data_IF_575697687587
#
_entry.id   IF_575697687587
#
_cell.length_a   1.000
_cell.length_b   1.000
_cell.length_c   1.000
_cell.angle_alpha   90.00
_cell.angle_beta   90.00
_cell.angle_gamma   90.00
#
_symmetry.space_group_name_H-M   'P 1'
#
loop_
_entity.id
_entity.type
_entity.pdbx_description
1 polymer ?
#
# COMPACT_ATOMS: atom_id res chain seq x y z
N UNK A 1 21.94 -8.29 -31.91
CA UNK A 1 22.86 -8.77 -33.04
C UNK A 1 22.18 -9.93 -33.49
N UNK A 2 22.03 -10.31 -34.55
CA UNK A 2 21.78 -11.22 -35.22
C UNK A 2 22.62 -12.78 -34.91
N UNK A 3 24.27 -12.87 -35.03
CA UNK A 3 24.77 -13.30 -34.70
C UNK A 3 24.87 -14.09 -32.88
N UNK A 4 24.47 -12.54 -31.85
CA UNK A 4 24.46 -13.16 -30.89
C UNK A 4 22.74 -14.29 -30.86
N UNK A 5 22.08 -13.98 -31.68
CA UNK A 5 20.97 -15.00 -31.14
C UNK A 5 21.13 -16.36 -31.69
N UNK A 6 21.58 -16.30 -33.09
CA UNK A 6 22.21 -17.28 -33.73
C UNK A 6 23.45 -18.34 -32.48
N UNK A 7 24.28 -17.75 -32.00
CA UNK A 7 25.47 -18.43 -30.96
C UNK A 7 23.92 -18.77 -29.92
N UNK A 8 23.42 -18.25 -29.34
CA UNK A 8 22.37 -18.52 -28.33
C UNK A 8 21.48 -20.13 -28.62
N UNK A 9 20.96 -19.74 -29.85
CA UNK A 9 20.52 -21.08 -30.44
C UNK A 9 20.52 -21.87 -31.07
N UNK A 10 22.10 -22.24 -30.92
CA UNK A 10 23.25 -23.30 -31.35
C UNK A 10 23.31 -23.82 -29.90
N UNK A 11 23.58 -23.02 -29.08
CA UNK A 11 24.61 -22.99 -27.63
C UNK A 11 23.18 -24.20 -26.74
N UNK A 12 22.05 -23.16 -26.85
CA UNK A 12 20.61 -23.76 -26.05
C UNK A 12 20.48 -25.05 -27.02
N UNK A 13 20.32 -25.60 -28.18
CA UNK A 13 19.66 -26.00 -28.98
C UNK A 13 18.09 -25.76 -29.39
N UNK A 14 17.67 -24.41 -29.07
CA UNK A 14 16.41 -23.75 -29.32
C UNK A 14 16.68 -23.09 -30.40
N UNK A 15 15.36 -22.79 -31.06
CA UNK A 15 14.88 -22.15 -32.36
C UNK A 15 15.41 -20.50 -32.26
N UNK A 16 16.06 -20.31 -33.45
CA UNK A 16 16.09 -18.94 -33.58
C UNK A 16 15.32 -18.13 -33.76
N UNK A 17 14.05 -18.20 -33.85
CA UNK A 17 13.07 -17.33 -33.52
C UNK A 17 12.37 -17.40 -32.04
N UNK A 18 13.03 -18.08 -31.37
CA UNK A 18 12.77 -18.69 -29.83
C UNK A 18 13.53 -17.36 -28.74
N UNK A 19 14.80 -17.23 -29.49
CA UNK A 19 15.75 -16.40 -28.69
C UNK A 19 15.25 -14.39 -28.80
N UNK A 20 14.60 -13.95 -27.98
CA UNK A 20 13.78 -13.13 -28.47
C UNK A 20 15.03 -11.74 -27.10
N UNK A 21 15.21 -10.06 -28.07
CA UNK A 21 16.68 -9.66 -27.22
C UNK A 21 15.07 -8.83 -25.99
N UNK A 22 15.35 -8.50 -25.55
CA UNK A 22 15.23 -8.00 -23.95
C UNK A 22 15.90 -7.34 -23.53
N UNK A 23 16.06 -5.80 -24.25
CA UNK A 23 17.27 -4.68 -23.64
C UNK A 23 16.82 -3.74 -22.77
N UNK A 24 17.23 -3.05 -22.13
CA UNK A 24 16.92 -2.50 -21.38
C UNK A 24 15.85 -1.22 -22.09
N UNK A 25 14.65 -0.84 -21.51
CA UNK A 25 13.69 0.14 -22.08
C UNK A 25 13.43 1.19 -21.08
N UNK A 26 12.79 2.36 -21.35
CA UNK A 26 12.83 3.30 -20.64
C UNK A 26 11.54 3.25 -19.74
N UNK A 27 10.97 2.22 -19.76
CA UNK A 27 9.82 1.72 -18.68
C UNK A 27 9.88 0.29 -18.71
N UNK A 28 9.32 -0.48 -17.51
CA UNK A 28 9.03 -1.86 -17.73
C UNK A 28 7.78 -2.06 -18.49
N UNK A 29 6.67 -1.36 -18.65
CA UNK A 29 5.52 -1.29 -19.76
C UNK A 29 6.18 -1.17 -20.74
N UNK A 30 6.81 -1.23 -21.25
CA UNK A 30 7.97 -0.76 -23.04
C UNK A 30 8.02 -2.28 -23.60
N UNK A 31 8.16 -3.05 -21.97
CA UNK A 31 8.71 -4.25 -22.62
C UNK A 31 7.45 -5.27 -23.69
N UNK A 32 6.58 -5.41 -23.05
CA UNK A 32 5.23 -6.00 -24.09
C UNK A 32 5.52 -5.82 -25.42
N UNK A 33 5.63 -4.67 -25.85
CA UNK A 33 6.00 -4.09 -27.10
C UNK A 33 7.38 -4.42 -27.43
N UNK A 34 8.32 -4.38 -27.19
CA UNK A 34 9.34 -5.29 -27.22
C UNK A 34 9.36 -6.81 -27.75
N UNK A 35 9.22 -7.37 -26.41
CA UNK A 35 8.80 -8.63 -27.10
C UNK A 35 7.97 -9.02 -28.46
N UNK A 36 7.00 -8.08 -28.33
CA UNK A 36 6.29 -8.30 -29.83
C UNK A 36 7.01 -8.13 -31.21
N UNK A 37 7.58 -6.93 -30.62
CA UNK A 37 8.57 -6.53 -32.06
C UNK A 37 10.01 -7.77 -32.33
N UNK A 38 10.24 -8.68 -31.53
CA UNK A 38 10.92 -9.55 -31.44
C UNK A 38 10.02 -10.79 -31.90
N UNK A 39 8.72 -10.96 -32.24
CA UNK A 39 7.66 -12.07 -32.63
C UNK A 39 7.78 -13.15 -31.60
N UNK A 40 8.01 -13.15 -30.17
CA UNK A 40 8.11 -14.14 -29.15
C UNK A 40 6.74 -14.06 -28.65
N UNK A 41 6.04 -13.62 -28.56
CA UNK A 41 4.48 -14.08 -28.72
C UNK A 41 3.98 -14.76 -29.82
N UNK A 42 4.04 -14.11 -30.92
CA UNK A 42 4.22 -15.65 -32.46
C UNK A 42 4.79 -16.94 -32.38
N UNK A 43 5.82 -16.60 -31.86
CA UNK A 43 6.50 -17.97 -31.65
C UNK A 43 6.16 -18.76 -30.57
N UNK A 44 5.66 -18.34 -29.52
CA UNK A 44 4.64 -18.94 -27.96
C UNK A 44 3.31 -19.49 -28.72
N UNK A 45 3.04 -18.95 -29.69
CA UNK A 45 1.42 -19.14 -29.39
C UNK A 45 1.85 -20.02 -30.87
N UNK A 46 2.84 -20.06 -31.65
CA UNK A 46 2.95 -21.54 -32.69
C UNK A 46 3.26 -22.69 -31.85
N UNK A 47 4.32 -22.34 -30.90
CA UNK A 47 5.20 -23.48 -30.35
C UNK A 47 3.94 -24.06 -29.16
N UNK A 48 3.02 -23.61 -28.83
CA UNK A 48 1.99 -24.31 -27.80
C UNK A 48 0.78 -24.35 -28.80
N UNK A 49 0.20 -24.67 -30.02
CA UNK A 49 -0.76 -25.03 -30.97
C UNK A 49 -1.45 -23.88 -30.72
N UNK A 50 -1.92 -22.67 -30.01
CA UNK A 50 -2.61 -21.54 -29.61
C UNK A 50 -3.10 -21.25 -30.91
N UNK A 51 -4.67 -21.02 -30.92
CA UNK A 51 -5.06 -20.01 -31.73
C UNK A 51 -4.37 -18.49 -31.69
N UNK A 52 -4.31 -17.95 -33.25
CA UNK A 52 -3.66 -17.03 -33.08
C UNK A 52 -4.47 -15.95 -33.19
N UNK A 53 -4.79 -14.76 -32.42
CA UNK A 53 -5.32 -13.64 -32.30
C UNK A 53 -4.56 -12.10 -32.63
N UNK A 54 -4.56 -11.43 -33.38
CA UNK A 54 -4.36 -9.52 -33.82
C UNK A 54 -4.08 -9.12 -32.14
N UNK A 55 -3.25 -8.81 -31.81
CA UNK A 55 -3.24 -7.84 -30.68
C UNK A 55 -3.72 -6.34 -30.58
N UNK A 56 -4.76 -6.53 -29.84
CA UNK A 56 -5.12 -5.07 -29.55
C UNK A 56 -4.70 -3.97 -28.86
N UNK A 57 -4.14 -3.01 -29.29
CA UNK A 57 -2.77 -2.36 -28.04
C UNK A 57 -3.35 -1.06 -27.65
N UNK A 58 -4.87 -1.10 -28.07
CA UNK A 58 -5.24 0.58 -27.64
C UNK A 58 -5.51 1.07 -26.36
N UNK A 59 -5.45 0.02 -25.27
CA UNK A 59 -5.86 -0.02 -24.28
C UNK A 59 -4.36 0.27 -23.63
N UNK A 60 -3.75 -0.44 -23.71
CA UNK A 60 -1.71 -0.21 -23.48
C UNK A 60 -1.22 0.73 -24.05
N UNK A 61 -1.54 1.46 -25.48
CA UNK A 61 -0.87 2.72 -25.99
C UNK A 61 -1.36 3.64 -24.97
N UNK A 62 -2.45 4.09 -24.69
CA UNK A 62 -3.03 4.64 -23.68
C UNK A 62 -2.47 4.62 -22.51
N UNK A 63 -1.89 3.76 -21.80
CA UNK A 63 -1.04 3.63 -20.94
C UNK A 63 0.39 4.15 -21.12
N UNK A 64 1.02 3.43 -21.78
CA UNK A 64 2.02 4.11 -22.18
C UNK A 64 2.19 5.75 -22.45
N UNK A 65 1.13 5.85 -22.95
CA UNK A 65 1.22 7.37 -22.74
C UNK A 65 1.06 8.08 -21.74
N UNK A 66 0.13 8.16 -20.54
CA UNK A 66 0.42 7.94 -19.50
C UNK A 66 1.64 8.13 -18.37
N UNK A 67 2.39 7.04 -19.17
CA UNK A 67 3.56 6.80 -18.38
C UNK A 67 4.71 7.48 -18.85
N UNK A 68 5.02 8.03 -19.95
CA UNK A 68 6.20 8.87 -20.67
C UNK A 68 5.34 9.92 -20.69
N UNK A 69 4.41 10.70 -20.63
CA UNK A 69 4.01 11.77 -21.48
C UNK A 69 2.96 12.25 -20.08
N UNK A 70 2.73 12.29 -18.47
CA UNK A 70 1.93 12.45 -17.53
C UNK A 70 1.63 13.73 -18.26
N UNK A 71 0.28 14.34 -17.55
CA UNK A 71 -0.27 15.74 -17.72
C UNK A 71 0.51 16.67 -16.22
N UNK A 72 0.24 15.44 -15.32
CA UNK A 72 0.62 16.43 -13.75
C UNK A 72 1.80 15.54 -12.94
N UNK A 73 2.38 16.51 -11.77
CA UNK A 73 3.58 15.73 -11.34
C UNK A 73 2.91 15.79 -9.47
N UNK A 74 2.95 14.38 -8.59
CA UNK A 74 2.82 15.20 -7.48
C UNK A 74 3.89 14.06 -6.91
N UNK A 75 4.12 14.50 -5.67
CA UNK A 75 5.26 14.08 -4.37
C UNK A 75 4.64 13.56 -3.41
N UNK A 76 4.96 12.44 -3.22
CA UNK A 76 4.43 11.69 -1.78
C UNK A 76 5.32 11.07 -0.57
N UNK A 77 5.05 11.48 0.07
CA UNK A 77 6.10 11.29 1.12
C UNK A 77 5.91 9.90 1.56
N UNK A 78 6.87 8.62 1.56
CA UNK A 78 6.87 7.27 1.97
C UNK A 78 7.49 7.46 3.38
N UNK A 79 6.64 7.16 4.56
CA UNK A 79 7.07 7.80 6.33
C UNK A 79 7.10 6.06 6.54
N UNK A 80 8.75 5.72 6.00
CA UNK A 80 9.48 4.45 6.72
C UNK A 80 9.84 4.05 7.58
N UNK A 81 10.49 2.60 7.40
CA UNK A 81 11.52 2.25 8.71
C UNK A 81 12.78 1.63 7.64
N UNK A 82 12.34 1.33 6.69
CA UNK A 82 12.85 0.84 5.36
C UNK A 82 13.77 1.30 4.22
N UNK A 83 13.79 3.05 4.33
CA UNK A 83 13.50 3.42 3.39
C UNK A 83 15.06 3.28 2.76
N UNK A 84 16.20 2.93 3.61
CA UNK A 84 17.78 2.19 2.86
C UNK A 84 17.41 0.88 1.96
N UNK A 85 16.38 0.07 1.97
CA UNK A 85 16.09 -0.98 0.95
C UNK A 85 14.48 -0.59 0.50
N UNK A 86 14.84 0.01 -0.59
CA UNK A 86 13.69 0.36 -1.52
C UNK A 86 12.30 -0.32 -1.72
N UNK A 87 12.70 -1.87 -2.16
CA UNK A 87 12.69 -2.73 -2.36
C UNK A 87 11.77 -3.60 -1.63
N UNK A 88 11.97 -3.09 -0.21
CA UNK A 88 10.68 -3.48 1.07
C UNK A 88 9.49 -3.22 0.76
N UNK A 89 9.28 -1.88 -0.18
CA UNK A 89 7.87 -1.07 -0.36
C UNK A 89 8.13 -0.96 -1.73
N UNK A 90 8.29 -2.11 -2.92
CA UNK A 90 8.02 -1.99 -4.42
C UNK A 90 6.62 -2.27 -4.77
N UNK A 91 6.12 -3.08 -3.73
CA UNK A 91 4.65 -3.19 -4.04
C UNK A 91 3.85 -1.87 -4.10
N UNK A 92 4.29 -0.91 -3.00
CA UNK A 92 3.52 0.15 -2.30
C UNK A 92 3.88 1.33 -3.43
N UNK A 93 5.20 1.56 -4.02
CA UNK A 93 5.30 2.22 -4.99
C UNK A 93 5.09 2.29 -6.03
N UNK A 94 4.76 0.93 -6.30
CA UNK A 94 4.18 0.57 -7.54
C UNK A 94 2.84 0.66 -7.74
N UNK A 95 1.74 0.36 -6.39
CA UNK A 95 0.35 0.60 -6.71
C UNK A 95 0.49 2.27 -6.44
N UNK A 96 1.07 3.16 -6.32
CA UNK A 96 1.00 4.53 -6.47
C UNK A 96 1.25 5.27 -7.29
N UNK A 97 2.24 4.51 -8.67
CA UNK A 97 2.43 4.95 -9.73
C UNK A 97 1.20 4.31 -10.62
N UNK A 98 0.35 3.18 -10.34
CA UNK A 98 -0.50 2.55 -11.08
C UNK A 98 -1.87 4.06 -10.64
N UNK A 99 -1.98 4.07 -9.52
CA UNK A 99 -3.38 5.13 -9.58
C UNK A 99 -2.47 6.44 -10.13
N UNK A 100 -1.30 7.17 -10.46
CA UNK A 100 -0.33 7.83 -11.05
C UNK A 100 -1.22 7.73 -12.41
N UNK A 101 -0.67 6.59 -12.87
CA UNK A 101 -1.07 5.75 -14.32
C UNK A 101 -2.70 6.77 -14.53
N UNK A 102 -3.54 6.03 -13.83
CA UNK A 102 -4.80 6.05 -13.62
C UNK A 102 -5.47 7.95 -13.69
N UNK A 103 -4.68 8.90 -13.13
CA UNK A 103 -5.11 10.06 -12.79
C UNK A 103 -4.09 10.59 -13.91
N UNK A 104 -3.65 10.41 -14.82
CA UNK A 104 -2.75 11.07 -15.85
C UNK A 104 -0.97 11.94 -15.04
N UNK A 105 -0.74 11.52 -14.26
CA UNK A 105 -0.08 11.89 -13.02
C UNK A 105 1.22 11.07 -12.98
N UNK A 106 2.33 11.31 -12.67
CA UNK A 106 3.76 10.94 -12.78
C UNK A 106 3.36 11.41 -10.65
N UNK A 107 4.01 10.09 -9.88
CA UNK A 107 4.38 9.75 -8.63
C UNK A 107 5.87 10.03 -8.38
N UNK A 108 6.36 10.91 -7.93
CA UNK A 108 7.12 11.36 -6.64
C UNK A 108 7.39 10.85 -5.75
N UNK A 109 8.11 9.43 -4.74
CA UNK A 109 8.28 9.06 -3.50
C UNK A 109 9.52 9.75 -3.40
N UNK A 110 9.45 10.62 -2.33
CA UNK A 110 9.75 11.38 -1.42
C UNK A 110 10.15 9.56 -0.02
N UNK A 111 11.39 9.60 0.08
CA UNK A 111 11.98 8.19 1.35
C UNK A 111 12.00 9.37 2.10
N UNK A 112 11.06 9.00 3.30
CA UNK A 112 11.35 9.45 4.56
C UNK A 112 11.72 8.33 5.73
N UNK A 113 12.55 8.86 6.19
CA UNK A 113 12.96 7.60 8.02
C UNK A 113 11.74 7.94 8.64
N UNK A 114 10.82 7.28 9.18
CA UNK A 114 10.38 7.68 10.23
C UNK A 114 10.61 8.52 11.49
N UNK A 115 11.77 8.09 12.31
CA UNK A 115 12.50 8.95 12.93
C UNK A 115 12.62 10.12 12.91
N UNK A 116 13.04 10.81 11.71
CA UNK A 116 13.01 12.27 11.80
C UNK A 116 12.03 12.95 11.79
N UNK A 117 10.42 12.07 12.03
CA UNK A 117 9.42 12.84 12.69
C UNK A 117 8.69 13.12 13.68
N UNK A 118 9.56 12.42 15.22
CA UNK A 118 9.34 12.37 15.98
C UNK A 118 9.34 13.42 16.64
N UNK A 119 9.85 14.95 16.08
CA UNK A 119 9.44 15.84 16.73
C UNK A 119 8.74 16.93 15.74
N UNK A 120 7.81 18.06 16.09
CA UNK A 120 7.23 18.62 14.99
C UNK A 120 8.19 19.50 13.88
N UNK A 121 9.34 19.76 14.50
CA UNK A 121 10.33 20.38 13.96
C UNK A 121 11.00 19.55 12.92
N UNK A 122 10.98 18.07 13.37
CA UNK A 122 11.81 16.98 12.23
C UNK A 122 10.44 16.98 11.00
N UNK A 123 9.12 16.89 11.33
CA UNK A 123 8.00 16.68 10.80
C UNK A 123 7.98 18.01 9.40
N UNK A 124 8.10 19.16 10.10
CA UNK A 124 7.68 20.03 9.21
C UNK A 124 9.06 20.09 7.99
N UNK A 125 10.43 19.62 8.19
CA UNK A 125 11.44 19.91 7.50
C UNK A 125 11.27 18.71 6.70
N UNK A 126 10.90 17.33 7.15
CA UNK A 126 10.70 16.09 6.00
C UNK A 126 9.87 15.89 5.23
N UNK A 127 8.68 16.29 5.82
CA UNK A 127 7.37 16.57 5.07
C UNK A 127 6.67 18.22 4.25
N UNK A 128 7.67 18.96 4.64
CA UNK A 128 7.18 20.18 4.27
C UNK A 128 6.91 20.25 2.70
N UNK A 129 5.76 20.57 2.12
CA UNK A 129 6.01 20.72 0.58
C UNK A 129 6.03 19.58 -0.51
N UNK A 130 5.31 18.39 0.39
CA UNK A 130 4.83 17.23 -0.17
C UNK A 130 3.23 17.25 -0.28
N UNK A 131 2.82 16.82 -1.22
CA UNK A 131 1.04 16.52 -1.87
C UNK A 131 0.42 15.60 -1.16
N UNK A 132 0.85 14.32 -0.94
CA UNK A 132 0.50 13.41 0.06
C UNK A 132 1.37 12.75 0.87
N UNK A 133 1.02 11.95 2.10
CA UNK A 133 1.91 11.17 2.67
C UNK A 133 1.30 9.87 2.95
N UNK A 134 1.91 8.80 3.18
CA UNK A 134 2.33 7.35 3.28
C UNK A 134 2.67 6.90 4.03
N UNK A 135 1.47 6.28 5.06
CA UNK A 135 2.72 5.39 6.31
C UNK A 135 1.88 3.79 5.70
N UNK A 136 3.27 3.32 5.58
CA UNK A 136 2.80 1.79 4.56
C UNK A 136 2.74 0.31 6.31
N UNK A 137 2.48 -0.70 5.69
CA UNK A 137 2.49 -1.57 6.90
C UNK A 137 4.09 -1.63 7.30
N UNK A 138 4.14 -2.60 8.45
CA UNK A 138 5.31 -3.05 9.39
C UNK A 138 4.87 -3.83 10.68
N UNK A 139 6.01 -4.30 11.66
CA UNK A 139 5.63 -5.04 12.76
C UNK A 139 6.25 -4.40 13.58
N UNK A 140 6.42 -4.34 14.97
CA UNK A 140 7.18 -3.91 16.08
C UNK A 140 7.42 -2.68 16.02
N UNK A 141 8.26 -2.26 17.48
CA UNK A 141 8.43 -0.78 17.95
C UNK A 141 8.55 0.41 17.47
N UNK A 142 9.75 -0.14 16.65
CA UNK A 142 10.93 0.83 15.55
C UNK A 142 9.38 1.52 14.90
N UNK A 143 10.55 3.05 15.34
CA UNK A 143 9.85 4.14 14.33
C UNK A 143 8.50 4.50 14.26
N UNK A 144 7.75 3.74 15.44
CA UNK A 144 6.08 4.37 16.12
C UNK A 144 5.76 5.69 16.07
N UNK A 145 6.50 6.30 17.08
CA UNK A 145 6.32 7.61 17.52
C UNK A 145 6.85 8.66 15.87
N UNK A 146 7.67 8.30 15.08
CA UNK A 146 8.07 9.14 13.91
C UNK A 146 6.72 8.93 13.17
N UNK A 147 6.02 8.12 12.76
CA UNK A 147 4.68 7.70 12.10
C UNK A 147 3.42 8.48 12.48
N UNK A 148 3.58 8.58 14.46
CA UNK A 148 2.55 9.14 14.91
C UNK A 148 2.61 10.62 14.33
N UNK A 149 4.20 11.39 14.91
CA UNK A 149 4.34 12.90 14.41
C UNK A 149 4.47 12.88 12.93
N UNK A 150 4.64 12.33 11.76
CA UNK A 150 4.09 12.18 10.53
C UNK A 150 2.37 12.42 10.14
N UNK A 151 1.91 11.40 10.64
CA UNK A 151 0.43 11.67 10.89
C UNK A 151 -0.22 12.67 11.82
N UNK A 152 0.09 12.73 12.80
CA UNK A 152 0.26 14.57 13.27
C UNK A 152 0.01 15.80 12.38
N UNK A 153 1.45 15.75 11.76
CA UNK A 153 1.72 16.75 10.97
C UNK A 153 0.89 16.79 10.04
N UNK A 154 0.43 15.77 9.54
CA UNK A 154 -0.43 15.67 7.95
C UNK A 154 -1.97 16.44 7.90
N UNK A 155 -2.75 15.71 8.98
CA UNK A 155 -3.42 16.17 9.97
C UNK A 155 -3.76 17.71 9.95
N UNK A 156 -2.90 17.92 10.85
CA UNK A 156 -2.58 19.60 11.28
C UNK A 156 -2.48 20.23 9.99
N UNK A 157 -2.01 19.96 8.83
CA UNK A 157 -1.84 20.79 7.97
C UNK A 157 -2.51 20.66 6.62
N UNK A 158 -3.43 19.61 6.73
CA UNK A 158 -4.73 18.52 5.92
C UNK A 158 -3.97 18.33 4.47
N UNK A 159 -3.06 17.65 4.86
CA UNK A 159 -2.11 16.80 3.57
C UNK A 159 -2.87 15.73 3.56
N UNK A 160 -3.47 15.27 2.39
CA UNK A 160 -4.33 13.48 2.42
C UNK A 160 -3.03 12.64 2.67
N UNK A 161 -3.25 11.73 3.65
CA UNK A 161 -2.67 10.88 3.78
C UNK A 161 -3.54 9.31 3.72
N UNK A 162 -2.67 7.99 3.53
CA UNK A 162 -2.88 6.99 3.44
C UNK A 162 -2.35 6.28 4.08
N UNK A 163 -2.57 5.25 5.12
CA UNK A 163 -2.26 4.79 6.30
C UNK A 163 -2.55 3.06 6.05
N UNK A 164 -1.77 2.46 5.69
CA UNK A 164 -2.05 0.91 5.60
C UNK A 164 -1.33 0.11 6.33
N UNK A 165 -2.09 -0.81 7.00
CA UNK A 165 -1.98 -2.23 7.83
C UNK A 165 -1.38 -0.72 9.40
N UNK A 166 -0.22 -1.37 9.71
CA UNK A 166 0.27 -0.65 10.71
C UNK A 166 0.41 0.27 10.55
N UNK A 167 -0.05 1.30 9.29
CA UNK A 167 -0.06 2.84 8.77
C UNK A 167 -1.72 3.35 9.71
N UNK A 168 -2.61 2.46 9.22
CA UNK A 168 -3.94 2.66 9.26
C UNK A 168 -3.86 2.59 11.45
N UNK A 169 -3.78 1.89 12.14
CA UNK A 169 -3.35 1.42 13.25
C UNK A 169 -2.60 2.83 14.15
N UNK A 170 -1.19 3.44 13.10
CA UNK A 170 -1.07 4.44 13.65
C UNK A 170 -2.10 5.77 13.78
N UNK A 171 -2.99 5.88 12.48
CA UNK A 171 -3.64 6.93 12.20
C UNK A 171 -4.98 6.63 13.43
N UNK A 172 -5.18 5.56 14.17
CA UNK A 172 -6.36 4.94 14.89
C UNK A 172 -5.27 5.94 16.48
N UNK A 173 -4.36 5.25 16.55
CA UNK A 173 -3.09 5.85 17.50
C UNK A 173 -3.35 7.63 17.87
N UNK A 174 -2.71 7.71 17.03
CA UNK A 174 -2.88 9.29 16.60
C UNK A 174 -4.08 10.33 17.22
N UNK A 175 -4.96 9.64 16.45
CA UNK A 175 -6.17 10.46 16.82
C UNK A 175 -6.80 10.51 18.19
N UNK A 176 -6.97 9.14 18.68
CA UNK A 176 -7.05 8.65 19.99
C UNK A 176 -6.53 9.78 21.31
N UNK A 177 -5.16 9.92 20.76
CA UNK A 177 -4.20 10.50 21.43
C UNK A 177 -4.53 12.32 21.54
N UNK A 178 -4.05 12.37 20.08
CA UNK A 178 -4.44 14.09 20.07
C UNK A 178 -5.57 14.76 19.57
N UNK A 179 -6.79 13.81 19.05
CA UNK A 179 -8.16 14.64 18.92
C UNK A 179 -9.05 13.89 20.09
N UNK A 180 -8.74 12.65 20.30
CA UNK A 180 -10.01 11.85 21.38
C UNK A 180 -9.69 12.66 22.92
N UNK A 181 -8.48 12.62 22.83
CA UNK A 181 -7.67 13.00 24.33
C UNK A 181 -7.66 11.63 25.40
N UNK A 182 -7.38 10.39 24.66
CA UNK A 182 -7.29 9.25 25.28
C UNK A 182 -5.99 9.06 26.13
N UNK A 183 -5.57 9.77 27.00
CA UNK A 183 -4.16 9.35 27.58
C UNK A 183 -3.54 8.31 27.56
N UNK A 184 -2.23 7.78 26.98
CA UNK A 184 -1.85 6.86 27.14
C UNK A 184 -2.35 5.32 25.59
N UNK A 185 -2.88 6.49 24.52
CA UNK A 185 -3.61 5.42 23.88
C UNK A 185 -2.34 4.52 22.82
N UNK A 186 -2.48 3.46 22.87
CA UNK A 186 -1.60 2.71 22.33
C UNK A 186 -1.98 1.48 21.46
N UNK A 187 -1.14 0.60 20.91
CA UNK A 187 -1.35 -0.75 20.53
C UNK A 187 -0.78 -1.37 22.08
N UNK A 188 -1.44 -2.40 22.04
CA UNK A 188 -0.82 -3.81 22.58
C UNK A 188 0.16 -4.43 22.42
N UNK A 189 0.69 -4.22 20.60
CA UNK A 189 1.83 -4.95 20.00
C UNK A 189 2.96 -3.93 20.92
N UNK A 190 2.50 -2.98 21.24
CA UNK A 190 4.17 -1.94 20.91
C UNK A 190 4.25 -1.62 22.36
N UNK A 191 3.29 -1.49 23.66
CA UNK A 191 2.72 -1.37 25.17
C UNK A 191 2.23 -2.41 25.33
N UNK A 192 2.36 -3.34 25.95
CA UNK A 192 1.37 -4.17 26.62
C UNK A 192 0.73 -3.98 28.01
N UNK A 193 1.60 -3.38 28.42
CA UNK A 193 0.83 -2.38 29.65
C UNK A 193 0.48 -1.29 29.46
N UNK A 194 -0.17 -0.85 28.49
CA UNK A 194 -0.79 0.86 28.09
C UNK A 194 -2.14 0.61 28.70
N UNK A 195 -2.08 1.70 29.38
CA UNK A 195 -3.80 2.03 30.14
C UNK A 195 -4.81 2.40 29.28
N UNK A 196 -4.53 2.29 28.00
CA UNK A 196 -5.46 2.43 27.24
C UNK A 196 -5.44 2.01 25.50
N UNK A 197 -5.23 0.14 25.19
CA UNK A 197 -5.02 -0.36 24.45
C UNK A 197 -6.05 -0.29 23.35
N UNK A 198 -5.91 1.18 22.33
CA UNK A 198 -7.13 1.40 21.26
C UNK A 198 -7.05 0.47 19.81
N UNK A 199 -5.65 -0.28 20.01
CA UNK A 199 -5.33 -1.13 19.17
C UNK A 199 -4.76 -2.45 19.70
N UNK A 200 -5.20 -3.53 19.96
CA UNK A 200 -5.48 -4.61 20.64
C UNK A 200 -5.77 -6.16 19.93
N UNK A 201 -5.28 -7.12 20.32
CA UNK A 201 -5.56 -8.37 19.65
C UNK A 201 -7.01 -8.95 20.19
N UNK A 202 -7.65 -9.73 18.26
CA UNK A 202 -9.27 -10.14 19.32
C UNK A 202 -9.24 -11.19 20.64
N UNK A 203 -10.44 -10.84 21.58
CA UNK A 203 -10.42 -11.66 22.54
C UNK A 203 -9.72 -13.30 22.34
N UNK A 204 -10.38 -13.83 21.46
CA UNK A 204 -10.11 -15.51 21.09
C UNK A 204 -8.28 -15.31 20.83
N UNK A 205 -7.79 -14.54 20.21
CA UNK A 205 -6.22 -14.10 20.53
C UNK A 205 -5.43 -13.80 21.68
N UNK A 206 -6.14 -13.67 22.85
CA UNK A 206 -5.68 -12.87 23.92
C UNK A 206 -4.55 -14.64 24.54
N UNK A 207 -5.26 -15.20 24.50
CA UNK A 207 -5.10 -16.75 25.27
C UNK A 207 -3.86 -17.20 24.57
N UNK A 208 -3.71 -16.92 23.33
CA UNK A 208 -2.81 -17.00 22.99
C UNK A 208 -1.11 -16.51 22.69
N UNK A 209 -1.11 -15.00 22.95
CA UNK A 209 -0.55 -14.32 23.06
C UNK A 209 -0.18 -14.27 24.53
N UNK A 210 -0.86 -14.54 25.63
CA UNK A 210 -0.38 -14.98 26.67
C UNK A 210 0.61 -16.60 26.79
N UNK A 211 1.07 -16.59 26.08
CA UNK A 211 1.48 -18.06 25.72
C UNK A 211 0.70 -19.48 26.32
N UNK A 212 -0.13 -19.59 25.89
CA UNK A 212 -1.14 -20.80 25.97
C UNK A 212 -1.25 -21.49 24.85
N UNK A 213 -1.05 -20.84 23.20
CA UNK A 213 -1.16 -21.52 22.19
C UNK A 213 -0.07 -21.02 20.55
N UNK A 214 -0.78 -22.25 19.95
CA UNK A 214 0.51 -21.38 18.58
C UNK A 214 0.02 -20.13 18.19
N UNK A 215 0.89 -19.36 17.93
CA UNK A 215 1.26 -18.32 17.44
C UNK A 215 0.83 -17.91 16.32
N UNK A 216 1.35 -19.41 15.25
CA UNK A 216 1.19 -19.39 13.67
C UNK A 216 -0.17 -19.34 13.27
N UNK A 217 -1.65 -19.23 13.60
CA UNK A 217 -2.44 -20.13 13.27
C UNK A 217 -3.66 -18.69 14.07
N UNK A 218 -3.19 -17.46 14.44
CA UNK A 218 -3.72 -16.66 15.07
C UNK A 218 -3.83 -15.21 13.84
N UNK A 219 -3.05 -15.08 13.03
CA UNK A 219 -2.70 -14.29 11.97
C UNK A 219 -4.05 -14.16 11.26
N UNK A 220 -4.69 -13.09 10.93
CA UNK A 220 -5.68 -13.13 10.01
C UNK A 220 -4.78 -12.52 8.87
N UNK A 221 -4.95 -13.66 7.80
CA UNK A 221 -4.03 -13.94 6.85
C UNK A 221 -4.44 -14.40 5.91
N UNK A 222 -4.70 -13.38 4.38
CA UNK A 222 -5.44 -13.92 3.18
C UNK A 222 -6.50 -12.47 2.93
N UNK A 223 -7.51 -13.12 2.08
CA UNK A 223 -8.53 -12.22 1.86
C UNK A 223 -9.82 -12.05 2.38
N UNK A 224 -10.18 -10.96 2.99
CA UNK A 224 -11.30 -10.74 3.61
C UNK A 224 -12.05 -9.55 2.84
N UNK A 225 -13.68 -9.76 3.27
CA UNK A 225 -14.40 -8.64 2.52
C UNK A 225 -14.59 -7.91 4.30
N UNK A 226 -14.68 -6.69 2.93
CA UNK A 226 -15.54 -5.14 3.97
C UNK A 226 -15.98 -4.61 3.03
N UNK A 227 -17.25 -4.26 3.77
CA UNK A 227 -18.37 -3.54 3.33
C UNK A 227 -18.17 -1.88 3.75
N UNK A 228 -18.02 -1.11 2.81
CA UNK A 228 -17.98 0.26 2.88
C UNK A 228 -19.06 1.01 3.07
N UNK A 229 -18.95 2.25 3.75
CA UNK A 229 -19.76 2.97 4.30
C UNK A 229 -19.96 4.02 2.81
N UNK A 230 -21.49 3.98 2.67
CA UNK A 230 -22.06 5.14 1.16
C UNK A 230 -22.06 6.82 1.63
N UNK A 231 -20.93 6.57 0.55
CA UNK A 231 -20.93 7.92 0.54
C UNK A 231 -19.49 8.24 1.17
N UNK A 232 -18.84 7.11 1.56
CA UNK A 232 -17.26 7.62 1.97
C UNK A 232 -16.31 8.06 0.95
N UNK A 233 -15.14 8.42 0.98
CA UNK A 233 -14.12 8.76 0.35
C UNK A 233 -13.72 7.36 -0.12
N UNK A 234 -13.83 6.24 0.56
CA UNK A 234 -12.87 4.99 0.50
C UNK A 234 -14.03 4.21 0.15
N UNK A 235 -15.74 4.20 -0.18
CA UNK A 235 -16.33 3.50 -0.86
C UNK A 235 -16.00 4.42 -2.53
N UNK A 236 -15.82 6.03 -2.38
CA UNK A 236 -16.01 6.46 -3.65
C UNK A 236 -14.67 6.14 -4.97
N UNK A 237 -13.21 5.83 -3.67
CA UNK A 237 -12.33 5.19 -4.23
C UNK A 237 -12.45 4.08 -5.32
N UNK A 238 -13.16 2.98 -4.62
CA UNK A 238 -13.28 1.88 -4.88
C UNK A 238 -14.54 1.85 -5.77
N UNK A 239 -15.14 2.77 -5.78
CA UNK A 239 -16.64 2.62 -6.84
C UNK A 239 -17.50 1.84 -6.72
N UNK A 240 -17.52 1.22 -5.73
CA UNK A 240 -18.29 0.06 -4.94
C UNK A 240 -18.45 -0.11 -3.36
N UNK A 241 -19.11 -0.64 -2.61
CA UNK A 241 -19.45 -0.82 -1.01
C UNK A 241 -19.59 -2.13 -0.66
N UNK A 242 -18.79 -2.86 -1.85
CA UNK A 242 -17.98 -4.29 -1.32
C UNK A 242 -16.74 -4.29 -2.13
N UNK A 243 -15.58 -4.44 -0.86
CA UNK A 243 -14.71 -4.60 -1.33
C UNK A 243 -13.88 -5.80 -0.90
N UNK A 244 -12.73 -6.77 -1.17
CA UNK A 244 -12.14 -7.67 -0.61
C UNK A 244 -10.70 -7.43 -0.55
N UNK A 245 -10.01 -7.28 0.63
CA UNK A 245 -8.65 -6.88 0.62
C UNK A 245 -7.71 -7.80 1.45
N UNK A 246 -6.33 -7.91 0.95
CA UNK A 246 -5.60 -8.80 1.54
C UNK A 246 -5.03 -8.52 2.76
N UNK A 247 -5.24 -9.36 3.82
CA UNK A 247 -4.75 -9.12 5.63
C UNK A 247 -3.41 -9.76 6.01
N UNK A 248 -2.95 -9.06 6.68
CA UNK A 248 -1.63 -9.66 7.41
C UNK A 248 -1.14 -9.01 8.90
N UNK A 249 -2.41 -9.38 9.79
CA UNK A 249 -1.95 -8.79 11.01
C UNK A 249 -2.49 -9.03 12.30
N UNK A 250 -2.34 -8.87 13.22
CA UNK A 250 -2.80 -10.16 14.61
C UNK A 250 -3.76 -8.94 15.38
N UNK A 251 -3.55 -7.42 15.26
CA UNK A 251 -3.79 -6.54 15.86
C UNK A 251 -5.19 -5.51 15.30
N UNK A 252 -5.71 -5.48 16.22
CA UNK A 252 -7.25 -4.74 15.53
C UNK A 252 -8.00 -3.34 16.45
N UNK A 253 -8.42 -2.55 15.58
CA UNK A 253 -8.71 -1.47 16.19
C UNK A 253 -9.38 -2.33 17.58
N UNK A 254 -9.68 -1.61 18.58
CA UNK A 254 -10.82 -2.21 19.67
C UNK A 254 -11.84 -1.46 20.52
N UNK A 255 -12.92 -2.68 19.69
CA UNK A 255 -14.34 -2.40 19.76
C UNK A 255 -14.81 -1.16 20.96
N UNK A 256 -13.83 -1.67 22.43
CA UNK A 256 -14.24 -0.91 23.31
C UNK A 256 -14.19 1.25 23.39
N UNK A 257 -13.46 1.41 22.35
CA UNK A 257 -12.99 2.52 22.03
C UNK A 257 -13.43 3.44 20.80
N UNK A 258 -14.26 2.31 19.94
CA UNK A 258 -14.92 2.97 19.01
C UNK A 258 -15.94 3.93 18.66
N UNK A 259 -16.65 4.01 19.69
CA UNK A 259 -18.00 5.10 20.19
C UNK A 259 -16.73 6.42 20.12
N UNK A 260 -16.13 6.20 21.24
CA UNK A 260 -15.16 7.59 21.46
C UNK A 260 -14.43 7.99 20.59
N UNK A 261 -14.01 7.42 19.58
CA UNK A 261 -13.38 8.03 18.25
C UNK A 261 -14.22 8.71 17.42
N UNK A 262 -15.54 7.96 17.12
CA UNK A 262 -16.83 8.26 16.20
C UNK A 262 -17.20 9.83 16.48
N UNK A 263 -17.47 10.16 17.98
CA UNK A 263 -17.78 10.91 18.44
C UNK A 263 -16.93 12.10 18.66
N UNK A 264 -15.78 12.43 17.81
CA UNK A 264 -14.30 12.54 18.20
C UNK A 264 -13.96 13.24 16.91
N UNK A 265 -14.93 12.37 15.21
CA UNK A 265 -14.81 12.81 14.07
C UNK A 265 -14.27 11.81 13.29
N UNK A 266 -13.75 10.63 14.09
CA UNK A 266 -12.86 9.28 13.43
C UNK A 266 -14.01 9.13 12.29
N UNK A 267 -13.89 9.01 11.42
CA UNK A 267 -15.01 7.81 10.53
C UNK A 267 -14.70 6.02 10.34
N UNK A 268 -15.57 5.32 10.99
CA UNK A 268 -15.88 4.12 10.05
C UNK A 268 -15.91 4.12 8.96
N UNK A 269 -15.23 4.18 7.98
CA UNK A 269 -15.97 4.07 6.71
C UNK A 269 -15.67 2.75 5.98
N UNK A 270 -15.36 1.45 6.74
CA UNK A 270 -15.55 -0.04 6.27
C UNK A 270 -15.19 -0.74 7.47
N UNK A 271 -16.15 -2.04 7.47
CA UNK A 271 -16.16 -3.21 8.27
C UNK A 271 -16.35 -4.32 7.95
N UNK A 272 -15.56 -5.36 8.59
CA UNK A 272 -15.69 -6.47 8.00
C UNK A 272 -17.61 -7.45 8.11
N UNK A 273 -17.78 -7.95 7.34
CA UNK A 273 -19.76 -7.82 7.15
C UNK A 273 -19.94 -8.85 8.65
N UNK A 274 -18.91 -10.16 8.50
CA UNK A 274 -19.51 -11.05 10.02
C UNK A 274 -18.54 -10.40 11.11
N UNK A 275 -17.78 -10.18 11.22
CA UNK A 275 -16.84 -10.12 12.45
C UNK A 275 -17.04 -8.27 12.91
N UNK A 276 -17.57 -7.64 12.20
CA UNK A 276 -18.11 -5.74 12.76
C UNK A 276 -16.67 -5.38 12.99
N UNK A 277 -15.51 -6.42 12.45
CA UNK A 277 -14.00 -5.60 12.55
C UNK A 277 -13.56 -4.22 11.79
N UNK A 278 -12.95 -3.09 12.56
CA UNK A 278 -12.72 -2.44 11.32
C UNK A 278 -11.70 -2.34 10.24
N UNK A 279 -12.07 -2.25 9.05
CA UNK A 279 -10.88 -2.73 8.34
C UNK A 279 -10.48 -1.05 7.29
N UNK A 280 -11.68 0.21 7.58
CA UNK A 280 -11.16 1.27 7.21
C UNK A 280 -11.23 2.59 7.84
N UNK A 281 -10.97 3.78 7.84
CA UNK A 281 -11.49 4.69 8.70
C UNK A 281 -10.98 5.99 7.57
N UNK A 282 -11.88 6.80 7.99
CA UNK A 282 -11.21 8.28 7.64
C UNK A 282 -11.90 9.45 8.25
N UNK A 283 -10.70 10.48 8.14
CA UNK A 283 -11.01 11.63 8.22
C UNK A 283 -11.85 12.39 6.86
N UNK A 284 -13.20 12.96 7.28
CA UNK A 284 -13.67 13.59 6.11
C UNK A 284 -12.65 15.01 6.34
N UNK A 285 -13.04 15.50 4.91
CA UNK A 285 -12.55 17.06 4.47
C UNK A 285 -13.79 17.73 4.76
N UNK A 286 -13.31 18.96 5.65
CA UNK A 286 -13.95 20.17 5.50
C UNK A 286 -14.17 20.73 4.58
#
# INVERSE_FOLDING_TARGET
PADIKRKISMSCDVDKDGVAACVDAPSIYDIPKVLHREHLDTFVIRRLGLNFTDVDWGSWDTLLRRVHQPRHEIEVALVGKYIDLPDAYLSVTEALRSGGFHHDAKVRIRWVASDECQTPAGAQRALGGVDAVLVPGGFGVRGIEGKLGALRWSREHGVPTLGICLGLQCMVIEHARNVAGIEGASSSEFDPGTPAPVVATMAEQRSVVDGAGDLGGTMRLGSYPARLREGSVTAEAYGTTEVTERHRHRYEVNEDYRARLEETGLVISGTHPELGLVEFVELPHE
#
